data_IF_524529185780
#
_entry.id   IF_524529185780
#
_cell.length_a   1.000
_cell.length_b   1.000
_cell.length_c   1.000
_cell.angle_alpha   90.00
_cell.angle_beta   90.00
_cell.angle_gamma   90.00
#
_symmetry.space_group_name_H-M   'P 1'
#
loop_
_entity.id
_entity.type
_entity.pdbx_description
1 polymer ?
#
# COMPACT_ATOMS: atom_id res chain seq x y z
N UNK A 1 -17.45 37.75 1.21
CA UNK A 1 -16.79 36.52 2.06
C UNK A 1 -17.41 35.16 1.82
N UNK A 2 -16.99 34.33 0.96
CA UNK A 2 -17.34 32.76 0.45
C UNK A 2 -17.27 31.98 2.25
N UNK A 3 -18.24 31.73 2.35
CA UNK A 3 -18.48 30.81 3.90
C UNK A 3 -17.93 29.42 3.79
N UNK A 4 -16.14 29.72 3.91
CA UNK A 4 -15.69 28.42 3.89
C UNK A 4 -16.34 27.35 4.65
N UNK A 5 -16.71 27.45 5.92
CA UNK A 5 -17.53 26.30 6.56
C UNK A 5 -18.73 26.89 7.46
N UNK A 6 -19.72 26.08 7.74
CA UNK A 6 -20.68 26.10 8.73
C UNK A 6 -20.78 25.28 9.80
N UNK A 7 -19.90 24.27 9.38
CA UNK A 7 -20.10 23.56 10.68
C UNK A 7 -18.51 23.93 12.02
N UNK A 8 -19.27 23.41 13.21
CA UNK A 8 -18.14 23.80 14.59
C UNK A 8 -17.17 22.85 14.05
N UNK A 9 -17.17 21.66 13.45
CA UNK A 9 -15.81 20.69 13.51
C UNK A 9 -14.96 20.91 12.52
N UNK A 10 -14.73 21.95 11.87
CA UNK A 10 -14.18 22.92 10.33
C UNK A 10 -13.42 24.21 10.74
N UNK A 11 -12.99 24.28 12.53
CA UNK A 11 -12.64 25.73 13.19
C UNK A 11 -10.91 25.18 12.53
N UNK A 12 -9.87 24.15 12.26
CA UNK A 12 -8.68 24.21 11.73
C UNK A 12 -9.10 24.99 10.15
N UNK A 13 -9.93 24.37 9.53
CA UNK A 13 -9.80 24.82 8.10
C UNK A 13 -10.21 26.18 8.13
N UNK A 14 -11.33 26.73 8.96
CA UNK A 14 -11.46 28.50 9.21
C UNK A 14 -9.95 29.20 9.57
N UNK A 15 -9.22 28.39 10.53
CA UNK A 15 -8.24 29.09 10.67
C UNK A 15 -7.04 29.50 10.02
N UNK A 16 -6.54 28.05 8.91
CA UNK A 16 -5.99 28.31 7.69
C UNK A 16 -6.03 29.35 6.83
N UNK A 17 -7.28 28.89 6.65
CA UNK A 17 -8.12 29.98 5.48
C UNK A 17 -7.64 32.01 6.01
N UNK A 18 -7.92 31.88 7.63
CA UNK A 18 -7.76 33.60 8.06
C UNK A 18 -6.64 33.40 8.08
N UNK A 19 -5.10 32.33 8.86
CA UNK A 19 -4.21 32.95 9.25
C UNK A 19 -2.90 32.77 7.89
N UNK A 20 -3.23 31.55 7.42
CA UNK A 20 -2.51 31.35 5.82
C UNK A 20 -2.82 31.99 5.06
N UNK A 21 -3.92 31.82 4.68
CA UNK A 21 -4.35 32.61 3.14
C UNK A 21 -4.78 33.68 2.97
N UNK A 22 -4.96 34.44 4.49
CA UNK A 22 -5.38 35.80 4.71
C UNK A 22 -6.99 36.27 3.66
N UNK A 23 -7.58 35.25 3.76
CA UNK A 23 -9.42 35.53 2.69
C UNK A 23 -8.84 35.31 1.30
N UNK A 24 -7.52 34.94 0.84
CA UNK A 24 -7.37 34.60 -0.49
C UNK A 24 -7.26 32.92 -0.73
N UNK A 25 -7.44 32.72 -2.60
CA UNK A 25 -7.41 32.04 -3.08
C UNK A 25 -6.41 30.60 -2.10
N UNK A 26 -6.42 29.54 -2.18
CA UNK A 26 -5.50 28.40 -1.80
C UNK A 26 -4.45 28.09 -2.79
N UNK A 27 -4.95 28.16 -4.28
CA UNK A 27 -3.95 27.88 -5.62
C UNK A 27 -3.21 29.06 -5.93
N UNK A 28 -3.63 30.70 -5.32
CA UNK A 28 -2.51 31.83 -5.70
C UNK A 28 -1.75 31.93 -4.94
N UNK A 29 -2.21 31.43 -3.13
CA UNK A 29 -1.29 31.79 -2.09
C UNK A 29 -0.08 31.47 -1.91
N UNK A 30 1.25 32.30 -1.51
CA UNK A 30 2.14 31.76 -1.65
C UNK A 30 2.76 31.14 -0.26
N UNK A 31 3.61 30.17 -0.38
CA UNK A 31 4.08 29.59 0.80
C UNK A 31 4.90 30.18 1.79
N UNK A 32 4.48 30.98 2.68
CA UNK A 32 4.99 31.57 3.54
C UNK A 32 6.08 30.45 4.49
N UNK A 33 7.90 31.16 4.58
CA UNK A 33 8.89 30.40 4.71
C UNK A 33 8.60 30.68 6.40
N UNK A 34 7.52 31.22 7.38
CA UNK A 34 6.99 30.93 8.82
C UNK A 34 5.84 30.12 8.52
N UNK A 35 5.31 28.84 7.79
CA UNK A 35 4.81 28.82 7.94
C UNK A 35 4.96 26.98 8.68
N UNK A 36 4.38 26.02 9.55
CA UNK A 36 4.56 24.99 9.39
C UNK A 36 4.92 23.76 8.39
N UNK A 37 5.97 23.17 8.76
CA UNK A 37 6.23 22.36 7.96
C UNK A 37 5.11 21.33 7.20
N UNK A 38 3.98 20.99 7.90
CA UNK A 38 2.60 20.37 7.39
C UNK A 38 2.05 21.11 6.47
N UNK A 39 1.93 22.90 6.49
CA UNK A 39 1.21 23.69 6.43
C UNK A 39 1.79 23.71 4.36
N UNK A 40 3.09 23.76 4.62
CA UNK A 40 4.45 23.84 3.32
C UNK A 40 4.12 22.34 2.39
N UNK A 41 4.11 21.34 2.78
CA UNK A 41 3.91 20.47 2.05
C UNK A 41 1.92 20.06 1.66
N UNK A 42 1.53 20.66 2.30
CA UNK A 42 -0.25 20.55 2.00
C UNK A 42 -0.12 21.84 0.92
N UNK A 43 0.37 23.24 1.21
CA UNK A 43 0.50 24.06 -0.38
C UNK A 43 1.49 23.76 -1.29
N UNK A 44 2.50 23.03 -1.36
CA UNK A 44 3.43 22.23 -2.32
C UNK A 44 2.69 21.06 -3.21
N UNK A 45 1.79 20.39 -2.68
CA UNK A 45 0.84 19.17 -3.29
C UNK A 45 -0.55 19.97 -3.98
N UNK A 46 -0.46 20.95 -3.60
CA UNK A 46 -2.17 21.50 -4.23
C UNK A 46 -1.81 21.74 -6.02
N UNK A 47 -0.52 21.64 -6.38
CA UNK A 47 -0.13 22.02 -8.06
C UNK A 47 -0.38 20.06 -8.57
N UNK A 48 -0.59 19.48 -7.52
CA UNK A 48 -0.81 17.86 -8.53
C UNK A 48 -2.45 17.91 -8.31
N UNK A 49 -2.97 18.88 -7.43
CA UNK A 49 -4.52 18.59 -7.99
C UNK A 49 -4.95 18.65 -9.38
N UNK A 50 -4.15 19.60 -10.30
CA UNK A 50 -4.21 19.62 -11.65
C UNK A 50 -3.93 18.14 -12.34
N UNK A 51 -3.63 17.39 -11.86
CA UNK A 51 -3.01 15.90 -12.37
C UNK A 51 -4.36 15.04 -11.84
N UNK A 52 -4.94 15.44 -11.12
CA UNK A 52 -6.05 14.88 -10.30
C UNK A 52 -7.51 15.41 -10.78
N UNK A 53 -7.76 16.58 -11.41
CA UNK A 53 -8.69 17.38 -11.37
C UNK A 53 -10.05 16.77 -12.22
N UNK A 54 -9.89 15.63 -13.00
CA UNK A 54 -10.72 14.96 -13.47
C UNK A 54 -11.51 14.04 -12.36
N UNK A 55 -10.60 13.49 -11.38
CA UNK A 55 -11.66 12.79 -10.56
C UNK A 55 -11.62 13.58 -9.21
N UNK A 56 -11.43 15.04 -9.43
CA UNK A 56 -11.65 16.23 -8.29
C UNK A 56 -13.18 16.61 -8.82
N UNK A 57 -13.51 16.67 -10.20
CA UNK A 57 -14.53 17.42 -9.99
C UNK A 57 -15.72 16.04 -10.25
N UNK A 58 -15.27 15.13 -10.29
CA UNK A 58 -16.44 13.83 -10.59
C UNK A 58 -16.74 13.78 -9.03
N UNK A 59 -15.90 13.63 -8.05
CA UNK A 59 -16.12 13.50 -6.55
C UNK A 59 -16.78 14.61 -5.93
N UNK A 60 -16.76 15.92 -6.72
CA UNK A 60 -17.26 17.23 -6.36
C UNK A 60 -18.98 17.57 -6.86
N UNK A 61 -19.15 16.05 -7.79
CA UNK A 61 -20.83 16.25 -8.66
C UNK A 61 -21.36 15.44 -7.19
N UNK A 62 -20.61 14.03 -6.67
CA UNK A 62 -21.51 13.40 -5.62
C UNK A 62 -22.02 13.97 -4.74
N UNK A 63 -23.40 13.58 -4.38
CA UNK A 63 -23.94 13.76 -3.22
C UNK A 63 -23.83 14.16 -1.89
N UNK A 64 -22.20 13.20 -1.81
CA UNK A 64 -21.67 13.10 -0.78
C UNK A 64 -20.07 12.66 -0.66
N UNK A 65 -19.14 13.49 -0.14
CA UNK A 65 -17.51 13.32 -0.56
C UNK A 65 -17.81 11.87 -0.02
N UNK A 66 -16.42 11.07 -0.61
CA UNK A 66 -15.85 9.66 -0.11
C UNK A 66 -14.67 10.15 -0.30
N UNK A 67 -13.63 10.09 0.79
CA UNK A 67 -12.31 9.96 0.94
C UNK A 67 -11.63 7.94 0.08
N UNK A 68 -12.71 7.62 0.75
CA UNK A 68 -12.36 6.28 -0.06
C UNK A 68 -12.25 6.03 -1.44
N UNK A 69 -13.39 6.38 -1.91
CA UNK A 69 -13.60 6.74 -3.76
C UNK A 69 -12.78 7.36 -4.28
N UNK A 70 -11.71 8.87 -4.00
CA UNK A 70 -11.07 9.28 -4.04
C UNK A 70 -9.89 8.45 -3.83
N UNK A 71 -9.55 8.07 -2.88
CA UNK A 71 -8.22 7.03 -3.06
C UNK A 71 -8.54 5.95 -3.92
N UNK A 72 -9.49 5.20 -4.49
CA UNK A 72 -9.75 4.32 -5.29
C UNK A 72 -9.25 4.81 -6.95
N UNK A 73 -9.99 5.73 -6.72
CA UNK A 73 -9.73 6.81 -8.85
C UNK A 73 -8.28 7.21 -8.73
N UNK A 74 -7.72 7.38 -7.75
CA UNK A 74 -6.09 8.10 -7.73
C UNK A 74 -5.21 7.20 -7.67
N UNK A 75 -5.47 5.96 -6.80
CA UNK A 75 -4.54 4.64 -7.15
C UNK A 75 -5.07 3.97 -8.81
N UNK A 76 -3.95 4.04 -9.29
CA UNK A 76 -4.05 3.59 -11.10
C UNK A 76 -3.84 2.02 -10.51
N UNK A 77 -4.98 1.73 -11.86
CA UNK A 77 -5.67 -0.39 -11.63
C UNK A 77 -4.19 -0.89 -11.78
N UNK A 78 -2.95 -0.03 -12.70
CA UNK A 78 -1.58 -0.80 -12.27
C UNK A 78 -1.16 -1.25 -11.46
N UNK A 79 -1.09 -0.31 -10.66
CA UNK A 79 -0.13 -0.82 -8.98
C UNK A 79 -0.94 -1.77 -7.96
N UNK A 80 -1.85 -2.77 -8.25
CA UNK A 80 -2.45 -4.05 -7.48
C UNK A 80 -1.13 -5.13 -8.00
N UNK A 81 -0.20 -5.11 -6.66
CA UNK A 81 0.47 -5.93 -6.94
C UNK A 81 0.03 -7.50 -6.39
N UNK A 82 0.38 -8.36 -7.25
CA UNK A 82 -0.35 -10.06 -7.50
C UNK A 82 -0.16 -10.39 -5.74
N UNK A 83 1.03 -10.24 -5.40
CA UNK A 83 1.59 -10.60 -4.03
C UNK A 83 0.78 -9.86 -2.71
N UNK A 84 0.31 -9.07 -2.59
CA UNK A 84 -0.93 -8.33 -1.84
C UNK A 84 -1.29 -9.68 -1.11
N UNK A 85 -1.89 -10.23 -1.52
CA UNK A 85 -3.13 -11.43 -0.77
C UNK A 85 -2.24 -11.83 -0.19
N UNK A 86 -0.93 -12.38 -0.18
CA UNK A 86 0.17 -13.27 0.47
C UNK A 86 0.03 -12.46 1.86
N UNK A 87 -0.13 -11.11 2.22
CA UNK A 87 -0.03 -10.58 3.61
C UNK A 87 -1.43 -10.59 4.15
N UNK A 88 -2.53 -10.47 3.46
CA UNK A 88 -3.75 -10.40 3.92
C UNK A 88 -3.70 -11.67 4.93
N UNK A 89 -4.26 -11.19 6.20
CA UNK A 89 -4.66 -12.08 6.78
C UNK A 89 -3.49 -13.20 7.42
N UNK A 90 -2.52 -12.86 6.93
CA UNK A 90 -0.83 -14.04 7.19
C UNK A 90 -0.36 -13.50 8.85
N UNK A 91 -1.11 -14.49 9.81
CA UNK A 91 -0.23 -15.07 10.67
C UNK A 91 1.26 -14.75 11.37
N UNK A 92 2.12 -14.85 10.23
CA UNK A 92 3.47 -15.05 10.44
C UNK A 92 4.42 -13.55 11.15
N UNK A 93 5.13 -13.73 11.70
CA UNK A 93 5.75 -12.89 12.39
C UNK A 93 6.13 -11.22 11.70
N UNK A 94 6.03 -9.94 12.34
CA UNK A 94 6.18 -8.87 11.49
C UNK A 94 7.64 -8.95 10.77
N UNK A 95 8.86 -9.13 11.49
CA UNK A 95 9.41 -9.60 10.78
C UNK A 95 9.80 -10.23 9.52
N UNK A 96 9.19 -11.51 9.52
CA UNK A 96 9.21 -12.60 8.40
C UNK A 96 8.45 -11.73 7.25
N UNK A 97 6.97 -11.43 7.48
CA UNK A 97 6.44 -10.31 6.78
C UNK A 97 7.33 -9.35 5.56
N UNK A 98 8.14 -8.63 6.73
CA UNK A 98 9.37 -7.39 6.08
C UNK A 98 10.02 -8.41 5.15
N UNK A 99 10.43 -9.36 5.61
CA UNK A 99 11.57 -9.99 4.79
C UNK A 99 10.83 -10.68 3.57
N UNK A 100 9.50 -11.39 3.15
CA UNK A 100 8.73 -11.43 2.24
C UNK A 100 8.69 -10.21 1.51
N UNK A 101 7.86 -9.43 2.29
CA UNK A 101 7.67 -8.02 1.00
C UNK A 101 8.80 -7.09 0.65
N UNK A 102 10.19 -7.48 1.05
CA UNK A 102 11.01 -6.51 0.27
C UNK A 102 11.59 -7.80 -1.04
N UNK A 103 11.49 -8.83 -0.65
CA UNK A 103 11.79 -10.08 -1.87
C UNK A 103 10.74 -9.74 -2.57
N UNK A 104 9.39 -9.73 -2.67
CA UNK A 104 8.69 -9.62 -3.73
C UNK A 104 8.38 -8.31 -4.36
N UNK A 105 9.18 -7.08 -3.84
CA UNK A 105 9.34 -5.87 -4.31
C UNK A 105 10.88 -6.04 -5.24
N UNK A 106 11.29 -6.97 -5.08
CA UNK A 106 12.62 -6.75 -5.57
C UNK A 106 13.87 -6.56 -4.61
N UNK A 107 13.81 -5.78 -3.91
CA UNK A 107 15.10 -4.73 -2.77
C UNK A 107 15.79 -5.58 -2.06
N UNK A 108 15.82 -6.87 -2.04
CA UNK A 108 16.13 -8.02 -0.94
C UNK A 108 17.41 -7.71 -2.29
N UNK A 109 18.76 -7.39 -2.07
CA UNK A 109 20.02 -7.70 -2.42
C UNK A 109 20.57 -8.85 -2.30
N UNK A 110 20.08 -9.96 -1.54
CA UNK A 110 20.24 -11.22 -1.35
C UNK A 110 19.39 -12.28 -2.44
N UNK A 111 19.16 -11.81 -2.96
CA UNK A 111 18.41 -12.43 -4.50
C UNK A 111 19.22 -13.80 -4.91
N UNK A 112 20.34 -13.85 -5.17
CA UNK A 112 21.09 -14.64 -5.66
C UNK A 112 21.57 -15.78 -4.80
N UNK A 113 21.78 -15.38 -3.17
CA UNK A 113 21.77 -16.58 -2.46
C UNK A 113 20.39 -17.37 -1.63
N UNK A 114 19.40 -16.93 -2.40
CA UNK A 114 17.81 -17.44 -2.40
C UNK A 114 17.73 -18.98 -3.01
N UNK A 115 18.69 -18.34 -4.03
CA UNK A 115 18.96 -20.14 -5.30
C UNK A 115 19.57 -20.47 -4.60
N UNK A 116 21.05 -20.76 -4.25
CA UNK A 116 21.59 -21.31 -3.66
C UNK A 116 21.32 -22.04 -1.82
N UNK A 117 20.38 -21.46 -1.14
CA UNK A 117 20.19 -21.75 0.31
C UNK A 117 18.99 -22.81 0.35
N UNK A 118 19.40 -23.54 0.32
CA UNK A 118 17.93 -24.59 1.20
C UNK A 118 16.91 -24.50 1.29
N UNK A 119 16.49 -24.51 0.06
CA UNK A 119 15.10 -24.56 -0.45
C UNK A 119 14.57 -26.04 -0.24
N UNK A 120 14.92 -26.63 -0.30
CA UNK A 120 14.76 -28.03 -0.42
C UNK A 120 14.50 -29.17 1.47
N UNK A 121 14.77 -28.73 2.30
CA UNK A 121 14.40 -29.91 3.57
C UNK A 121 13.15 -29.29 4.02
N UNK A 122 13.00 -27.99 4.19
CA UNK A 122 11.43 -27.64 5.45
C UNK A 122 10.56 -27.43 4.19
N UNK A 123 11.08 -27.21 3.13
CA UNK A 123 9.78 -26.99 1.76
C UNK A 123 9.50 -28.65 1.50
N UNK A 124 10.35 -29.69 1.35
CA UNK A 124 10.08 -31.10 1.19
C UNK A 124 8.82 -31.47 2.17
N UNK A 125 8.69 -30.98 3.31
CA UNK A 125 7.81 -31.76 4.31
C UNK A 125 7.04 -31.22 4.09
N UNK A 126 6.35 -29.56 4.00
CA UNK A 126 5.17 -28.63 3.66
C UNK A 126 4.69 -29.34 2.35
N UNK A 127 5.53 -29.30 1.45
CA UNK A 127 4.39 -30.25 0.16
C UNK A 127 4.25 -31.47 0.53
N UNK A 128 4.38 -32.07 1.16
CA UNK A 128 4.42 -33.25 1.76
C UNK A 128 3.02 -33.33 2.15
N UNK A 129 3.04 -32.65 3.26
CA UNK A 129 2.28 -32.24 4.55
C UNK A 129 0.68 -31.69 3.57
N UNK A 130 0.95 -30.89 2.47
CA UNK A 130 0.16 -30.25 2.02
C UNK A 130 -0.60 -30.63 0.90
N UNK A 131 0.00 -32.22 0.54
CA UNK A 131 -0.39 -32.96 -0.66
C UNK A 131 -0.02 -32.33 -1.83
N UNK A 132 0.86 -31.53 -2.35
CA UNK A 132 1.17 -30.48 -3.17
C UNK A 132 2.25 -31.02 -4.15
N UNK A 133 2.27 -31.65 -4.61
CA UNK A 133 3.22 -31.94 -5.65
C UNK A 133 3.85 -30.67 -6.48
N UNK A 134 4.77 -29.79 -6.27
CA UNK A 134 5.65 -28.96 -7.18
C UNK A 134 7.00 -29.21 -6.84
N UNK A 135 7.49 -29.05 -8.12
CA UNK A 135 8.95 -28.77 -7.82
C UNK A 135 9.65 -27.46 -8.09
N UNK A 136 10.92 -27.20 -7.04
CA UNK A 136 11.48 -26.25 -6.80
C UNK A 136 11.87 -25.47 -7.81
N UNK A 137 11.95 -24.26 -7.92
CA UNK A 137 12.47 -23.24 -9.57
C UNK A 137 12.93 -21.73 -8.34
N UNK A 138 13.40 -21.12 -9.87
CA UNK A 138 13.35 -20.12 -9.19
C UNK A 138 12.32 -19.15 -8.76
N UNK A 139 12.82 -18.06 -7.42
CA UNK A 139 12.14 -17.23 -6.52
C UNK A 139 10.79 -16.59 -7.87
N UNK A 140 11.32 -16.01 -9.42
CA UNK A 140 10.71 -15.21 -10.19
C UNK A 140 9.39 -16.38 -10.64
N UNK A 141 9.62 -17.77 -10.53
CA UNK A 141 8.77 -18.39 -11.14
C UNK A 141 8.27 -19.09 -10.36
N UNK A 142 8.52 -18.70 -8.90
CA UNK A 142 8.03 -20.09 -7.83
C UNK A 142 6.75 -18.57 -6.97
N UNK A 143 6.80 -17.34 -7.51
CA UNK A 143 5.95 -16.42 -6.74
C UNK A 143 4.60 -16.54 -7.44
N UNK A 144 4.28 -16.53 -8.69
CA UNK A 144 3.51 -17.07 -9.23
C UNK A 144 2.48 -17.90 -8.97
N UNK A 145 3.39 -19.30 -8.47
CA UNK A 145 2.67 -20.36 -7.95
C UNK A 145 2.35 -20.09 -6.78
N UNK A 146 2.70 -19.69 -5.47
CA UNK A 146 2.53 -19.32 -4.36
C UNK A 146 1.73 -18.38 -4.24
N UNK A 147 1.58 -17.45 -5.33
CA UNK A 147 0.02 -16.36 -5.04
C UNK A 147 -1.39 -16.77 -5.32
N UNK A 148 -0.98 -18.10 -6.38
CA UNK A 148 -2.02 -19.71 -6.24
C UNK A 148 -2.43 -19.70 -5.39
N UNK A 149 -1.55 -20.66 -4.94
CA UNK A 149 -2.20 -21.70 -3.95
C UNK A 149 -2.76 -20.73 -2.41
N UNK A 150 -2.40 -19.59 -2.52
CA UNK A 150 -2.77 -18.75 -1.08
C UNK A 150 -3.61 -17.64 -1.46
N UNK A 151 -4.00 -18.30 -2.72
CA UNK A 151 -5.12 -17.67 -2.93
C UNK A 151 -6.56 -18.15 -2.42
N UNK A 152 -7.36 -17.35 -1.36
CA UNK A 152 -8.49 -17.94 -1.14
C UNK A 152 -8.73 -17.69 0.82
N UNK A 153 -9.68 -18.06 1.17
CA UNK A 153 -10.31 -17.96 2.54
C UNK A 153 -10.23 -19.28 2.70
N UNK A 154 -9.53 -20.07 3.52
CA UNK A 154 -9.71 -21.19 4.42
C UNK A 154 -8.29 -21.71 5.47
N UNK A 155 -8.71 -22.24 6.28
CA UNK A 155 -6.76 -22.95 7.37
C UNK A 155 -5.76 -23.05 6.36
N UNK A 156 -6.46 -23.88 5.67
CA UNK A 156 -5.24 -24.34 4.70
C UNK A 156 -4.28 -23.43 3.85
N UNK A 157 -5.26 -22.10 3.75
CA UNK A 157 -4.38 -20.97 2.87
C UNK A 157 -3.70 -20.04 3.58
N UNK A 158 -4.19 -20.11 4.78
CA UNK A 158 -3.90 -19.38 6.02
C UNK A 158 -2.37 -19.80 6.42
N UNK A 159 -1.84 -21.19 6.42
CA UNK A 159 -1.19 -22.06 6.84
C UNK A 159 -0.03 -21.84 5.80
N UNK A 160 -0.75 -22.26 4.35
CA UNK A 160 0.84 -21.92 3.03
C UNK A 160 1.09 -20.76 3.33
N UNK A 161 0.29 -19.32 4.10
CA UNK A 161 0.65 -17.91 3.92
C UNK A 161 1.79 -17.81 5.45
N UNK A 162 1.43 -18.55 6.26
CA UNK A 162 2.49 -18.60 7.49
C UNK A 162 3.53 -19.33 7.19
N UNK A 163 3.06 -20.70 6.41
CA UNK A 163 4.96 -21.52 6.08
C UNK A 163 5.69 -20.55 5.33
N UNK A 164 5.09 -20.30 3.95
CA UNK A 164 5.66 -19.75 3.06
C UNK A 164 6.78 -18.28 3.81
N UNK A 165 5.91 -17.41 4.46
CA UNK A 165 6.35 -16.37 5.33
C UNK A 165 7.98 -17.05 6.34
N UNK A 166 7.68 -17.56 7.17
CA UNK A 166 8.18 -17.99 7.95
C UNK A 166 10.02 -19.06 7.49
N UNK A 167 9.36 -19.57 6.08
CA UNK A 167 10.53 -20.23 5.52
C UNK A 167 11.41 -19.40 4.88
N UNK A 168 10.81 -18.05 4.54
CA UNK A 168 11.81 -17.29 3.74
C UNK A 168 12.63 -15.91 4.73
N UNK A 169 11.49 -16.08 5.95
CA UNK A 169 12.70 -15.63 6.98
C UNK A 169 13.58 -15.83 7.81
N UNK A 170 13.43 -17.53 7.76
CA UNK A 170 14.52 -18.39 7.71
C UNK A 170 15.54 -18.24 7.50
N UNK A 171 15.84 -17.95 6.46
CA UNK A 171 16.88 -17.70 5.10
C UNK A 171 17.69 -16.62 5.54
#
# INVERSE_FOLDING_TARGET
MEVVCKKSDNLWVKWIHTYYLKGGNVMEADINNNSSWIIKNVMKRRYNISFVQQVWDKMLQMPKFSIKEMYTEMIDDNTRVQWKSLFMCNRARTRALLTLWLICDGKLATKDRMCKFELNSIREEIVKWMEVVHKPREWNEELPWIIRSAKGKGWKTSMMKLTITETVYGI
#
